data_IF_068152057856
#
_entry.id   IF_068152057856
#
_cell.length_a   1.000
_cell.length_b   1.000
_cell.length_c   1.000
_cell.angle_alpha   90.00
_cell.angle_beta   90.00
_cell.angle_gamma   90.00
#
_symmetry.space_group_name_H-M   'P 1'
#
loop_
_entity.id
_entity.type
_entity.pdbx_description
1 polymer ?
#
# COMPACT_ATOMS: atom_id res chain seq x y z
N UNK A 1 -3.37 38.50 18.60
CA UNK A 1 -4.34 37.48 18.27
C UNK A 1 -4.11 36.45 16.80
N UNK A 2 -2.91 36.77 16.25
CA UNK A 2 -2.51 35.37 15.48
C UNK A 2 -1.90 34.14 16.57
N UNK A 3 -1.25 34.23 17.37
CA UNK A 3 -1.15 33.33 18.44
C UNK A 3 -2.15 32.25 18.83
N UNK A 4 -3.84 33.10 19.13
CA UNK A 4 -4.87 32.80 19.38
C UNK A 4 -5.65 32.03 18.38
N UNK A 5 -4.98 32.28 17.22
CA UNK A 5 -5.58 31.27 15.86
C UNK A 5 -4.49 29.95 15.48
N UNK A 6 -3.54 30.05 16.28
CA UNK A 6 -2.78 29.33 15.91
C UNK A 6 -2.63 27.73 16.19
N UNK A 7 -4.03 27.52 16.95
CA UNK A 7 -3.86 26.09 17.55
C UNK A 7 -5.40 25.74 16.33
N UNK A 8 -6.27 26.45 16.04
CA UNK A 8 -7.45 25.59 15.21
C UNK A 8 -6.61 26.18 13.81
N UNK A 9 -5.94 26.94 13.12
CA UNK A 9 -5.34 26.67 12.38
C UNK A 9 -3.98 25.72 12.15
N UNK A 10 -3.59 24.88 13.34
CA UNK A 10 -2.72 23.70 13.21
C UNK A 10 -3.59 22.35 12.89
N UNK A 11 -4.72 22.60 13.61
CA UNK A 11 -5.76 21.46 13.49
C UNK A 11 -7.07 21.48 11.69
N UNK A 12 -7.01 23.18 11.50
CA UNK A 12 -7.84 22.76 10.17
C UNK A 12 -6.71 22.88 8.65
N UNK A 13 -5.35 23.66 9.11
CA UNK A 13 -4.39 23.54 7.53
C UNK A 13 -4.38 22.30 7.05
N UNK A 14 -3.82 21.41 7.81
CA UNK A 14 -3.64 19.84 7.28
C UNK A 14 -4.96 19.10 6.58
N UNK A 15 -5.68 19.04 7.03
CA UNK A 15 -6.40 18.21 6.53
C UNK A 15 -7.28 18.87 5.00
N UNK A 16 -7.30 20.54 5.11
CA UNK A 16 -7.56 21.29 3.75
C UNK A 16 -6.68 20.64 2.61
N UNK A 17 -5.45 21.05 3.16
CA UNK A 17 -4.24 20.79 2.26
C UNK A 17 -4.37 19.43 1.35
N UNK A 18 -4.31 18.27 2.35
CA UNK A 18 -4.70 16.79 1.51
C UNK A 18 -5.96 16.85 0.84
N UNK A 19 -6.76 17.49 0.94
CA UNK A 19 -8.23 17.45 0.50
C UNK A 19 -7.62 17.78 -1.12
N UNK A 20 -7.10 18.85 -0.77
CA UNK A 20 -6.60 19.97 -2.07
C UNK A 20 -5.61 19.05 -2.72
N UNK A 21 -4.77 18.51 -2.41
CA UNK A 21 -3.99 17.51 -2.98
C UNK A 21 -4.61 16.17 -4.03
N UNK A 22 -5.31 16.00 -2.96
CA UNK A 22 -6.34 14.95 -3.38
C UNK A 22 -7.26 14.91 -4.71
N UNK A 23 -7.84 16.48 -4.70
CA UNK A 23 -8.47 16.55 -5.48
C UNK A 23 -8.19 17.37 -6.83
N UNK A 24 -8.27 18.79 -6.76
CA UNK A 24 -7.59 19.80 -7.44
C UNK A 24 -6.16 20.14 -7.49
N UNK A 25 -5.50 19.38 -6.28
CA UNK A 25 -4.03 19.71 -6.83
C UNK A 25 -3.74 20.89 -5.52
N UNK A 26 -1.92 21.41 -5.26
CA UNK A 26 -1.88 22.47 -5.21
C UNK A 26 -0.69 22.76 -6.15
N UNK A 27 -0.37 22.58 -7.30
CA UNK A 27 0.55 23.05 -8.34
C UNK A 27 0.64 24.26 -8.47
N UNK A 28 -0.76 24.72 -8.44
CA UNK A 28 -1.04 26.64 -8.58
C UNK A 28 -1.49 27.71 -7.83
N UNK A 29 -0.50 28.43 -7.80
CA UNK A 29 -0.59 29.36 -7.04
C UNK A 29 -2.27 30.06 -6.47
N UNK A 30 -2.98 29.81 -7.62
CA UNK A 30 -4.15 29.95 -7.31
C UNK A 30 -4.62 29.03 -6.05
N UNK A 31 -4.79 27.90 -6.58
CA UNK A 31 -5.09 26.32 -5.42
C UNK A 31 -4.36 26.70 -4.65
N UNK A 32 -2.92 27.12 -4.07
CA UNK A 32 -2.60 26.97 -2.85
C UNK A 32 -3.01 28.41 -2.58
N UNK A 33 -3.22 29.61 -2.92
CA UNK A 33 -4.34 30.53 -2.05
C UNK A 33 -5.61 29.99 -2.06
N UNK A 34 -6.12 29.96 -1.83
CA UNK A 34 -7.54 29.08 -1.86
C UNK A 34 -7.53 28.17 -0.88
N UNK A 35 -6.33 27.08 -0.68
CA UNK A 35 -6.25 26.35 0.68
C UNK A 35 -6.15 27.19 1.83
N UNK A 36 -4.76 28.07 1.86
CA UNK A 36 -4.66 28.68 2.86
C UNK A 36 -6.11 29.75 3.13
N UNK A 37 -6.73 30.66 2.40
CA UNK A 37 -7.89 31.14 2.59
C UNK A 37 -8.40 30.35 3.86
N UNK A 38 -8.85 29.06 2.97
CA UNK A 38 -10.29 28.41 3.47
C UNK A 38 -9.49 27.76 5.00
N UNK A 39 -8.55 27.59 4.92
CA UNK A 39 -7.61 27.08 6.15
C UNK A 39 -7.73 28.12 7.59
N UNK A 40 -7.63 29.31 6.98
CA UNK A 40 -7.97 30.50 7.96
C UNK A 40 -9.09 30.76 8.55
N UNK A 41 -10.21 30.49 7.35
CA UNK A 41 -11.41 30.82 7.81
C UNK A 41 -12.09 29.97 8.44
N UNK A 42 -12.23 28.08 8.65
CA UNK A 42 -12.10 27.52 8.86
C UNK A 42 -11.24 27.80 10.68
N UNK A 43 -10.49 27.77 10.56
CA UNK A 43 -9.63 28.35 11.99
C UNK A 43 -10.38 29.57 12.68
N UNK A 44 -10.67 30.65 11.73
CA UNK A 44 -11.34 31.72 12.53
C UNK A 44 -12.66 31.30 12.68
N UNK A 45 -13.42 30.18 12.05
CA UNK A 45 -15.09 30.29 12.11
C UNK A 45 -14.73 29.00 13.55
N UNK A 46 -14.14 28.07 13.86
CA UNK A 46 -13.59 27.18 15.18
C UNK A 46 -13.48 28.22 16.13
N UNK A 47 -11.98 28.97 15.82
CA UNK A 47 -12.15 29.93 17.48
C UNK A 47 -13.37 30.82 17.51
N UNK A 48 -14.03 31.64 16.91
CA UNK A 48 -14.96 32.06 16.83
C UNK A 48 -16.18 31.38 17.69
N UNK A 49 -16.84 30.29 16.99
CA UNK A 49 -17.54 29.27 17.75
C UNK A 49 -17.45 28.82 18.33
N UNK A 50 -16.52 27.37 19.11
CA UNK A 50 -16.28 26.98 19.09
C UNK A 50 -15.57 26.95 20.46
N UNK A 51 -14.24 27.26 20.35
CA UNK A 51 -12.88 28.01 21.26
C UNK A 51 -13.56 29.01 22.20
N UNK A 52 -14.13 29.91 21.95
CA UNK A 52 -14.20 31.01 22.89
C UNK A 52 -15.24 30.66 23.89
N UNK A 53 -16.38 30.18 23.16
CA UNK A 53 -17.52 29.96 23.72
C UNK A 53 -16.91 28.83 25.05
N UNK A 54 -16.17 28.10 24.35
CA UNK A 54 -15.39 27.19 25.65
C UNK A 54 -14.86 27.74 26.80
N UNK A 55 -13.71 28.72 26.30
CA UNK A 55 -12.80 29.37 26.61
C UNK A 55 -13.60 29.72 28.05
N UNK A 56 -14.92 30.70 27.68
CA UNK A 56 -15.69 31.65 28.27
C UNK A 56 -16.49 30.93 29.32
N UNK A 57 -16.88 30.05 29.31
CA UNK A 57 -17.71 28.65 30.46
C UNK A 57 -16.97 27.94 31.16
N UNK A 58 -15.71 27.75 30.94
CA UNK A 58 -14.77 26.75 31.90
C UNK A 58 -14.36 27.32 32.54
N UNK A 59 -14.62 28.66 33.09
CA UNK A 59 -14.33 29.31 34.18
C UNK A 59 -15.55 29.32 34.58
N UNK A 60 -16.11 28.58 34.69
CA UNK A 60 -17.52 28.95 35.67
C UNK A 60 -18.37 27.62 35.82
N UNK A 61 -17.73 26.94 37.16
CA UNK A 61 -18.45 26.25 38.04
C UNK A 61 -19.07 24.82 38.23
N UNK A 62 -18.37 23.99 36.97
CA UNK A 62 -17.90 22.24 36.83
C UNK A 62 -17.91 21.70 35.94
N UNK A 63 -16.65 21.39 36.37
CA UNK A 63 -15.47 20.88 35.61
C UNK A 63 -16.23 19.38 35.25
N UNK A 64 -17.05 18.71 36.07
CA UNK A 64 -17.76 17.46 35.44
C UNK A 64 -18.37 17.41 34.26
N UNK A 65 -19.03 18.76 33.93
CA UNK A 65 -20.20 18.94 32.65
C UNK A 65 -19.35 19.43 31.58
N UNK A 66 -18.12 19.83 32.05
CA UNK A 66 -17.12 20.21 30.20
C UNK A 66 -16.33 19.08 29.87
N UNK A 67 -16.08 18.07 30.92
CA UNK A 67 -15.56 16.40 30.62
C UNK A 67 -17.14 16.11 30.41
N UNK A 68 -18.27 15.86 30.53
CA UNK A 68 -18.86 15.03 30.30
C UNK A 68 -19.44 16.02 28.58
N UNK A 69 -19.73 16.89 28.03
CA UNK A 69 -20.06 17.41 27.03
C UNK A 69 -19.06 16.69 26.10
N UNK A 70 -17.36 16.82 26.67
CA UNK A 70 -16.33 16.58 25.62
C UNK A 70 -16.23 15.18 25.43
N UNK A 71 -17.14 14.59 26.01
CA UNK A 71 -17.00 12.85 25.57
C UNK A 71 -18.21 12.51 25.16
N UNK A 72 -19.40 13.26 25.12
CA UNK A 72 -20.47 13.09 24.38
C UNK A 72 -20.20 13.62 22.91
N UNK A 73 -19.41 15.06 22.70
CA UNK A 73 -19.11 14.86 21.46
C UNK A 73 -17.99 14.34 20.72
N UNK A 74 -16.99 13.35 21.46
CA UNK A 74 -16.24 12.49 20.88
C UNK A 74 -16.83 11.39 20.57
N UNK A 75 -17.90 10.79 21.30
CA UNK A 75 -18.85 9.89 20.80
C UNK A 75 -19.64 10.08 19.70
N UNK A 76 -20.38 11.00 19.87
CA UNK A 76 -20.82 11.41 18.54
C UNK A 76 -20.34 11.66 17.33
N UNK A 77 -18.92 12.16 17.50
CA UNK A 77 -18.37 12.04 16.19
C UNK A 77 -17.63 10.62 15.45
N UNK A 78 -17.17 9.72 16.88
CA UNK A 78 -17.19 8.83 16.51
C UNK A 78 -18.31 7.71 15.95
N UNK A 79 -19.21 8.06 16.72
CA UNK A 79 -20.32 7.66 15.75
C UNK A 79 -20.99 7.88 14.66
N UNK A 80 -20.70 9.01 14.00
CA UNK A 80 -21.12 9.72 13.10
C UNK A 80 -19.77 9.34 11.61
N UNK A 81 -18.54 9.00 12.36
CA UNK A 81 -17.67 8.42 11.35
C UNK A 81 -17.62 6.90 11.12
N UNK A 82 -18.23 5.92 11.78
CA UNK A 82 -18.11 4.62 11.52
C UNK A 82 -20.18 4.97 11.04
N UNK A 83 -20.98 5.67 11.17
CA UNK A 83 -21.73 5.60 10.18
C UNK A 83 -21.65 6.08 8.33
N UNK A 84 -21.14 6.96 8.59
CA UNK A 84 -20.70 7.68 7.33
C UNK A 84 -19.47 6.60 6.48
N UNK A 85 -18.45 5.66 6.87
CA UNK A 85 -17.51 4.62 6.94
C UNK A 85 -18.11 3.39 6.53
N UNK A 86 -19.54 2.82 7.03
CA UNK A 86 -20.54 1.81 6.79
C UNK A 86 -21.20 2.44 5.46
N UNK A 87 -21.54 3.86 5.50
CA UNK A 87 -21.87 3.98 3.81
C UNK A 87 -21.55 4.59 3.13
N UNK A 88 -20.47 4.25 3.12
CA UNK A 88 -19.41 5.36 1.99
C UNK A 88 -19.59 4.49 0.37
N UNK A 89 -20.13 3.47 0.57
CA UNK A 89 -20.35 2.91 -0.67
C UNK A 89 -21.67 3.34 -1.63
N UNK A 90 -22.46 4.18 -1.01
CA UNK A 90 -23.76 4.66 -1.15
C UNK A 90 -23.16 6.64 -1.63
N UNK A 91 -22.39 6.76 -0.46
CA UNK A 91 -21.91 8.22 -0.33
C UNK A 91 -21.39 8.56 -1.01
N UNK A 92 -20.22 7.93 -1.28
CA UNK A 92 -18.82 8.07 -1.80
C UNK A 92 -18.96 8.52 -3.29
N UNK A 93 -18.50 9.44 -4.27
CA UNK A 93 -18.20 9.48 -5.72
C UNK A 93 -17.41 8.27 -5.93
N UNK A 94 -16.28 7.53 -5.67
CA UNK A 94 -14.99 6.88 -5.49
C UNK A 94 -15.79 5.35 -6.05
N UNK A 95 -15.12 5.11 -7.22
CA UNK A 95 -15.77 3.87 -7.64
C UNK A 95 -14.78 2.72 -6.76
N UNK A 96 -14.06 2.84 -6.45
CA UNK A 96 -13.49 2.12 -5.40
C UNK A 96 -13.90 1.96 -4.10
N UNK A 97 -14.66 2.79 -3.59
CA UNK A 97 -15.23 2.72 -2.23
C UNK A 97 -16.23 2.24 -2.66
N UNK A 98 -17.09 1.94 -4.08
CA UNK A 98 -18.77 1.28 -4.29
C UNK A 98 -18.14 -0.06 -4.54
N UNK A 99 -16.85 -0.45 -4.79
CA UNK A 99 -17.03 -1.60 -5.02
C UNK A 99 -15.90 -2.33 -4.53
N UNK A 100 -15.97 -2.05 -3.49
CA UNK A 100 -14.71 -2.17 -2.04
C UNK A 100 -14.63 -3.79 -1.99
N UNK A 101 -15.41 -4.64 -1.96
CA UNK A 101 -15.43 -5.91 -1.75
C UNK A 101 -14.42 -6.38 -2.73
N UNK A 102 -14.36 -5.99 -4.25
CA UNK A 102 -13.87 -6.05 -5.33
C UNK A 102 -12.05 -5.75 -5.25
N UNK A 103 -12.27 -4.40 -4.67
CA UNK A 103 -10.81 -4.13 -4.63
C UNK A 103 -10.08 -4.82 -3.54
N UNK A 104 -10.76 -4.78 -2.55
CA UNK A 104 -10.06 -5.11 -0.82
C UNK A 104 -11.47 -6.08 -0.29
N UNK A 105 -11.32 -7.09 -0.97
CA UNK A 105 -12.14 -8.44 -0.87
C UNK A 105 -11.81 -8.99 1.40
N UNK A 106 -12.95 -9.27 1.24
CA UNK A 106 -12.51 -9.46 3.12
C UNK A 106 -11.89 -11.09 3.41
N UNK A 107 -11.09 -11.03 4.23
CA UNK A 107 -10.34 -12.03 4.47
C UNK A 107 -11.19 -13.14 3.69
N UNK A 108 -12.50 -13.67 4.51
CA UNK A 108 -13.47 -14.87 4.60
C UNK A 108 -13.50 -15.23 2.93
N UNK A 109 -13.57 -14.22 1.95
CA UNK A 109 -13.60 -14.52 0.66
C UNK A 109 -12.48 -14.69 -0.27
N UNK A 110 -11.52 -14.41 0.43
CA UNK A 110 -10.34 -14.67 -0.26
C UNK A 110 -9.77 -16.18 0.17
N UNK A 111 -9.67 -16.08 1.37
CA UNK A 111 -9.52 -17.49 1.69
C UNK A 111 -10.90 -18.88 1.77
N UNK A 112 -11.69 -18.64 0.99
CA UNK A 112 -13.14 -19.47 1.65
C UNK A 112 -13.99 -19.42 -0.06
N UNK A 113 -14.54 -20.66 -0.79
CA UNK A 113 -15.25 -20.61 -1.61
C UNK A 113 -16.36 -21.16 -1.14
N UNK A 114 -17.42 -20.80 -1.65
CA UNK A 114 -19.23 -20.64 -1.27
C UNK A 114 -19.30 -22.36 -1.45
N UNK A 115 -18.60 -23.38 -2.40
CA UNK A 115 -18.53 -24.56 -2.54
C UNK A 115 -17.77 -25.39 -1.00
N UNK A 116 -17.51 -24.85 0.12
CA UNK A 116 -16.82 -25.23 1.34
C UNK A 116 -15.14 -25.41 1.19
N UNK A 117 -14.47 -24.99 -0.10
CA UNK A 117 -13.14 -25.00 -0.47
C UNK A 117 -12.58 -24.10 0.89
N UNK A 118 -11.53 -23.91 1.05
CA UNK A 118 -10.48 -22.86 1.83
C UNK A 118 -8.97 -23.00 1.38
N UNK A 119 -8.35 -21.58 1.50
CA UNK A 119 -7.03 -21.93 1.01
C UNK A 119 -6.20 -21.84 2.68
N UNK A 120 -5.08 -22.45 2.78
CA UNK A 120 -4.74 -22.48 3.86
C UNK A 120 -3.22 -22.11 3.52
N UNK A 121 -3.01 -20.57 4.15
CA UNK A 121 -1.64 -20.49 3.75
C UNK A 121 -0.47 -21.12 4.68
N UNK A 122 0.49 -21.56 4.05
CA UNK A 122 1.75 -22.38 5.26
C UNK A 122 3.25 -21.43 4.48
N UNK A 123 3.75 -20.67 5.77
CA UNK A 123 4.93 -20.14 6.10
C UNK A 123 6.22 -21.08 6.14
N UNK A 124 6.99 -20.47 5.57
CA UNK A 124 8.50 -21.44 5.99
C UNK A 124 9.39 -20.30 5.98
N UNK A 125 9.77 -20.17 6.96
CA UNK A 125 11.01 -19.65 6.99
C UNK A 125 12.82 -19.76 6.50
N UNK A 126 13.36 -18.95 5.77
CA UNK A 126 14.54 -19.23 4.84
C UNK A 126 15.44 -18.79 6.07
N UNK A 127 16.88 -18.88 5.88
CA UNK A 127 17.94 -17.66 6.63
C UNK A 127 18.11 -16.60 6.31
N UNK A 128 17.25 -16.18 5.40
CA UNK A 128 17.16 -14.79 4.46
C UNK A 128 15.89 -14.66 3.72
N UNK A 129 14.97 -14.25 4.63
CA UNK A 129 13.66 -13.72 3.81
C UNK A 129 12.82 -15.46 4.54
N UNK A 130 11.93 -15.72 3.75
CA UNK A 130 10.65 -16.84 3.82
C UNK A 130 9.87 -16.88 2.40
N UNK A 131 9.56 -18.11 2.38
CA UNK A 131 8.29 -18.48 1.55
C UNK A 131 6.92 -18.56 2.49
N UNK A 132 5.85 -18.50 1.32
CA UNK A 132 4.50 -18.81 1.72
C UNK A 132 3.57 -19.71 0.72
N UNK A 133 3.03 -20.33 1.16
CA UNK A 133 2.47 -21.50 0.07
C UNK A 133 0.92 -21.61 0.00
N UNK A 134 0.11 -20.97 -0.81
CA UNK A 134 -1.25 -21.05 -0.84
C UNK A 134 -1.48 -22.10 -1.18
N UNK A 135 -2.84 -23.25 -1.10
CA UNK A 135 -3.07 -24.49 -1.27
C UNK A 135 -4.03 -24.49 -1.20
N UNK A 136 -4.83 -25.22 -1.57
CA UNK A 136 -6.42 -25.54 -1.85
C UNK A 136 -6.62 -26.54 -0.91
N UNK A 137 -7.88 -26.57 0.10
CA UNK A 137 -7.88 -27.65 0.93
C UNK A 137 -9.56 -27.73 1.27
N UNK A 138 -9.81 -28.94 1.41
CA UNK A 138 -10.83 -29.25 1.24
C UNK A 138 -12.28 -29.54 -0.11
N UNK A 139 -11.35 -30.07 -1.06
CA UNK A 139 -11.27 -29.96 -2.12
C UNK A 139 -10.67 -30.94 -2.75
N UNK A 140 -11.12 -31.48 -3.72
CA UNK A 140 -10.14 -32.41 -4.69
C UNK A 140 -9.04 -31.78 -5.64
N UNK A 141 -8.23 -32.11 -5.48
CA UNK A 141 -7.30 -31.37 -6.12
C UNK A 141 -7.26 -31.71 -7.66
N UNK A 142 -7.09 -30.56 -8.49
CA UNK A 142 -7.01 -30.47 -9.98
C UNK A 142 -5.66 -31.12 -10.57
N UNK A 143 -5.88 -32.23 -10.61
CA UNK A 143 -4.83 -33.47 -10.91
C UNK A 143 -3.43 -32.86 -12.29
N UNK A 144 -3.66 -31.60 -12.21
CA UNK A 144 -2.71 -31.00 -13.62
C UNK A 144 -3.04 -29.42 -13.48
N UNK A 145 -3.06 -28.87 -12.28
CA UNK A 145 -3.06 -27.42 -12.13
C UNK A 145 -1.59 -27.19 -12.12
N UNK A 146 -0.57 -26.69 -12.79
CA UNK A 146 0.68 -25.77 -12.58
C UNK A 146 1.09 -25.17 -11.35
N UNK A 147 1.90 -25.00 -11.08
CA UNK A 147 2.79 -24.53 -9.71
C UNK A 147 2.82 -23.47 -10.40
N UNK A 148 2.77 -21.98 -9.53
CA UNK A 148 3.32 -20.68 -9.34
C UNK A 148 4.26 -20.25 -8.46
N UNK A 149 5.51 -20.05 -8.92
CA UNK A 149 6.70 -19.72 -8.34
C UNK A 149 6.94 -18.07 -8.31
N UNK A 150 6.19 -17.47 -7.03
CA UNK A 150 6.20 -16.16 -6.81
C UNK A 150 7.47 -15.20 -6.62
N UNK A 151 8.74 -15.28 -6.94
CA UNK A 151 10.11 -14.57 -6.26
C UNK A 151 10.07 -13.30 -6.16
N UNK A 152 10.41 -12.30 -4.86
CA UNK A 152 9.84 -10.96 -4.87
C UNK A 152 10.31 -10.24 -3.66
N UNK A 153 9.94 -9.59 -3.24
CA UNK A 153 9.90 -8.94 -2.44
C UNK A 153 8.66 -8.42 -1.79
N UNK A 154 8.76 -7.09 -0.96
CA UNK A 154 7.28 -6.78 -0.38
C UNK A 154 6.00 -6.40 -1.73
N UNK A 155 6.31 -5.99 -2.48
CA UNK A 155 5.64 -5.82 -3.92
C UNK A 155 5.05 -7.13 -4.41
N UNK A 156 6.08 -8.07 -4.16
CA UNK A 156 5.22 -10.03 -4.34
C UNK A 156 3.77 -10.03 -3.36
N UNK A 157 4.45 -9.43 -1.88
CA UNK A 157 3.19 -9.95 -1.00
C UNK A 157 1.86 -8.37 -1.57
N UNK A 158 2.14 -7.89 -1.83
CA UNK A 158 1.03 -7.16 -2.50
C UNK A 158 0.12 -8.05 -3.56
N UNK A 159 0.12 -8.74 -3.95
CA UNK A 159 -0.59 -9.78 -4.81
C UNK A 159 -1.27 -10.73 -3.83
N UNK A 160 -0.66 -11.15 -2.87
CA UNK A 160 -1.58 -12.28 -1.75
C UNK A 160 -2.55 -12.38 -1.87
N UNK A 161 -3.57 -11.75 -2.11
CA UNK A 161 -5.27 -11.96 -2.25
C UNK A 161 -5.67 -12.76 -3.66
N UNK A 162 -4.53 -11.86 -4.78
CA UNK A 162 -5.12 -12.72 -6.10
C UNK A 162 -4.35 -13.49 -5.75
N UNK A 163 -2.89 -14.17 -5.08
CA UNK A 163 -2.24 -15.85 -5.52
C UNK A 163 -3.64 -16.46 -4.44
N UNK A 164 -4.16 -16.28 -3.31
CA UNK A 164 -4.88 -16.68 -2.71
C UNK A 164 -6.72 -17.29 -3.37
N UNK A 165 -6.93 -16.37 -3.97
CA UNK A 165 -8.27 -16.64 -5.05
C UNK A 165 -7.56 -17.48 -6.10
N UNK A 166 -6.19 -17.03 -6.49
CA UNK A 166 -5.70 -18.22 -7.75
C UNK A 166 -5.94 -19.45 -7.94
N UNK A 167 -5.28 -19.64 -6.17
CA UNK A 167 -5.03 -21.23 -6.02
C UNK A 167 -6.25 -21.36 -5.76
N UNK A 168 -7.38 -20.77 -5.18
CA UNK A 168 -8.69 -21.37 -4.73
C UNK A 168 -9.27 -21.54 -6.19
N UNK A 169 -9.28 -20.74 -7.26
CA UNK A 169 -10.61 -21.43 -8.54
C UNK A 169 -9.74 -22.41 -9.51
N UNK A 170 -8.12 -21.95 -9.53
CA UNK A 170 -7.80 -23.26 -10.35
C UNK A 170 -7.37 -24.25 -9.77
N UNK A 171 -6.93 -24.51 -8.34
CA UNK A 171 -6.20 -25.49 -7.57
C UNK A 171 -4.96 -25.57 -7.53
N UNK A 172 -4.78 -24.84 -8.62
CA UNK A 172 -2.50 -24.25 -8.57
C UNK A 172 -2.05 -24.03 -7.02
N UNK A 173 -1.22 -24.46 -6.87
CA UNK A 173 -0.25 -24.28 -5.84
C UNK A 173 0.47 -22.98 -5.69
N UNK A 174 0.45 -21.83 -5.04
CA UNK A 174 1.32 -20.58 -5.30
C UNK A 174 2.16 -20.60 -4.54
N UNK A 175 3.22 -20.77 -4.39
CA UNK A 175 4.65 -20.04 -3.33
C UNK A 175 5.06 -19.18 -3.70
N UNK A 176 4.77 -17.87 -2.70
CA UNK A 176 5.54 -16.48 -2.41
C UNK A 176 6.55 -16.55 -1.75
N UNK A 177 7.80 -16.01 -2.51
CA UNK A 177 8.94 -16.25 -1.89
C UNK A 177 9.02 -14.38 -1.54
N UNK A 178 9.36 -13.66 -0.20
CA UNK A 178 9.63 -12.69 0.37
C UNK A 178 11.65 -12.64 0.56
N UNK A 179 12.13 -12.05 -0.07
CA UNK A 179 13.60 -11.91 0.49
C UNK A 179 13.59 -10.83 1.00
N UNK A 180 12.64 -10.06 1.80
CA UNK A 180 13.41 -9.21 2.98
C UNK A 180 13.68 -7.39 1.59
N UNK A 181 12.78 -7.34 1.17
CA UNK A 181 12.94 -6.03 0.09
C UNK A 181 14.10 -5.55 -0.90
N UNK A 182 14.56 -7.07 -0.81
CA UNK A 182 15.49 -7.06 -2.34
C UNK A 182 14.63 -7.99 -3.13
N UNK A 183 14.20 -7.04 -4.62
CA UNK A 183 13.65 -7.91 -5.84
C UNK A 183 14.72 -8.82 -6.39
N UNK A 184 13.73 -9.63 -7.09
CA UNK A 184 14.87 -10.91 -8.05
C UNK A 184 15.12 -10.04 -8.66
N UNK A 185 14.86 -9.64 -9.64
CA UNK A 185 15.50 -8.62 -10.93
C UNK A 185 14.92 -7.15 -10.83
N UNK A 186 15.58 -6.48 -10.94
CA UNK A 186 15.63 -4.80 -11.15
C UNK A 186 16.30 -4.38 -12.26
N UNK A 187 15.41 -3.49 -13.17
CA UNK A 187 16.37 -2.26 -14.03
C UNK A 187 16.65 -1.24 -13.88
N UNK A 188 16.52 -1.22 -12.04
CA UNK A 188 17.44 -0.04 -11.73
C UNK A 188 19.26 -0.20 -11.03
N UNK A 189 19.24 -1.49 -11.25
CA UNK A 189 20.76 -1.62 -10.69
C UNK A 189 20.80 -1.85 -9.48
N UNK A 190 20.83 -0.78 -8.56
CA UNK A 190 21.56 -0.36 -7.40
C UNK A 190 21.41 -1.35 -6.51
N UNK A 191 20.11 -1.91 -6.19
CA UNK A 191 19.66 -2.78 -4.73
C UNK A 191 20.39 -4.30 -5.08
N UNK A 192 20.40 -4.57 -5.81
CA UNK A 192 20.23 -6.17 -6.71
C UNK A 192 21.84 -6.68 -6.32
N UNK A 193 22.85 -5.35 -6.40
CA UNK A 193 24.39 -5.61 -6.22
C UNK A 193 24.62 -5.43 -4.78
N UNK A 194 23.51 -4.91 -4.08
CA UNK A 194 24.17 -5.57 -2.21
C UNK A 194 24.57 -7.37 -2.39
N UNK A 195 25.57 -7.30 -1.48
CA UNK A 195 26.04 -8.79 -1.49
C UNK A 195 24.84 -9.48 -0.71
N UNK A 196 24.10 -8.43 0.27
CA UNK A 196 22.48 -9.58 1.32
C UNK A 196 21.51 -9.80 0.26
N UNK A 197 21.38 -8.78 -0.92
CA UNK A 197 20.57 -9.07 -1.94
C UNK A 197 20.80 -10.46 -2.91
N UNK A 198 22.44 -10.54 -3.32
CA UNK A 198 22.35 -11.34 -3.96
C UNK A 198 22.41 -12.83 -3.09
N UNK A 199 22.91 -12.68 -1.89
CA UNK A 199 22.36 -13.77 -0.90
C UNK A 199 21.29 -14.69 -1.11
N UNK A 200 20.47 -13.39 -1.01
CA UNK A 200 18.65 -13.40 -0.38
C UNK A 200 18.32 -14.29 -1.63
N UNK A 201 18.71 -13.81 -3.32
CA UNK A 201 18.20 -14.51 -4.11
C UNK A 201 18.79 -15.90 -4.23
N UNK A 202 20.06 -15.92 -3.95
CA UNK A 202 20.54 -17.36 -4.31
C UNK A 202 19.59 -18.06 -3.14
N UNK A 203 19.54 -17.85 -2.45
CA UNK A 203 19.04 -18.63 -1.25
C UNK A 203 17.63 -19.32 -1.59
N UNK A 204 16.85 -18.22 -2.02
CA UNK A 204 15.20 -18.18 -2.73
C UNK A 204 15.27 -19.19 -3.71
N UNK A 205 16.08 -19.56 -4.94
CA UNK A 205 16.47 -20.19 -6.05
C UNK A 205 17.16 -21.16 -5.61
N UNK A 206 18.08 -21.61 -4.47
CA UNK A 206 18.25 -23.08 -4.22
C UNK A 206 17.36 -23.54 -3.93
N UNK A 207 16.43 -22.89 -3.02
CA UNK A 207 14.91 -23.75 -2.46
C UNK A 207 14.31 -23.88 -3.81
N UNK A 208 13.59 -23.31 -4.85
CA UNK A 208 12.62 -23.19 -5.62
C UNK A 208 12.94 -24.13 -6.67
N UNK A 209 14.91 -24.23 -7.29
CA UNK A 209 15.17 -25.31 -8.69
C UNK A 209 14.55 -26.50 -8.51
N UNK A 210 14.71 -27.37 -7.01
CA UNK A 210 14.37 -28.76 -6.73
C UNK A 210 12.98 -29.12 -6.87
N UNK A 211 12.11 -28.02 -6.97
CA UNK A 211 10.76 -27.96 -6.82
C UNK A 211 9.99 -27.35 -7.70
N UNK A 212 10.57 -27.11 -9.19
CA UNK A 212 9.94 -26.56 -10.51
C UNK A 212 10.19 -27.32 -11.45
N UNK A 213 9.15 -27.75 -11.77
CA UNK A 213 8.41 -28.46 -12.93
C UNK A 213 8.64 -27.60 -14.54
N UNK A 214 8.63 -28.77 -15.90
CA UNK A 214 8.81 -28.21 -16.85
C UNK A 214 7.31 -27.61 -16.98
N UNK A 215 6.19 -27.63 -16.38
CA UNK A 215 4.87 -26.68 -16.62
C UNK A 215 4.82 -25.44 -15.66
N UNK A 216 6.03 -25.60 -14.99
CA UNK A 216 5.32 -24.37 -13.92
C UNK A 216 5.76 -22.97 -14.18
N UNK A 217 5.00 -21.80 -13.57
CA UNK A 217 4.96 -21.03 -13.88
C UNK A 217 6.32 -19.92 -12.73
N UNK A 218 6.91 -19.13 -13.42
CA UNK A 218 7.57 -18.38 -12.29
C UNK A 218 7.16 -16.88 -12.71
N UNK A 219 6.38 -16.37 -11.43
CA UNK A 219 6.26 -14.73 -11.71
C UNK A 219 6.74 -13.92 -11.06
N UNK A 220 7.60 -12.50 -11.74
CA UNK A 220 8.43 -12.37 -11.11
C UNK A 220 7.67 -10.32 -10.73
N UNK A 221 6.57 -10.25 -10.04
CA UNK A 221 6.08 -9.13 -9.81
C UNK A 221 6.90 -7.76 -9.14
N UNK A 222 8.12 -8.36 -9.11
CA UNK A 222 9.59 -6.99 -8.52
C UNK A 222 10.25 -6.53 -9.48
N UNK A 223 9.84 -6.47 -10.82
CA UNK A 223 10.39 -5.79 -11.52
C UNK A 223 9.99 -4.36 -11.41
N UNK A 224 11.56 -3.52 -10.78
CA UNK A 224 11.40 -2.37 -10.83
C UNK A 224 12.17 -1.72 -12.23
N UNK A 225 10.82 -0.51 -12.32
CA UNK A 225 11.20 0.66 -12.95
C UNK A 225 11.41 1.69 -12.36
N UNK A 226 12.17 3.00 -13.50
CA UNK A 226 12.38 3.80 -12.79
C UNK A 226 10.79 5.09 -12.33
N UNK A 227 10.73 5.24 -11.35
CA UNK A 227 9.85 6.01 -10.37
C UNK A 227 9.90 7.12 -10.97
N UNK A 228 8.75 7.97 -11.12
CA UNK A 228 8.75 9.33 -11.34
C UNK A 228 8.40 10.25 -9.99
N UNK A 229 8.02 9.86 -9.20
CA UNK A 229 7.72 9.92 -7.35
C UNK A 229 8.28 9.03 -6.71
N UNK A 230 8.89 9.53 -5.64
CA UNK A 230 9.69 8.62 -4.37
C UNK A 230 8.69 9.37 -3.07
N UNK A 231 8.19 8.51 -2.64
CA UNK A 231 7.31 8.71 -1.66
C UNK A 231 8.11 9.50 -0.30
N UNK A 232 7.42 10.85 -0.76
CA UNK A 232 7.89 12.07 0.23
C UNK A 232 8.44 13.37 -0.52
N UNK A 233 9.03 13.18 -1.84
CA UNK A 233 9.40 14.51 -2.91
C UNK A 233 8.57 14.04 -4.32
N UNK A 234 8.51 15.51 -4.88
CA UNK A 234 8.00 15.50 -6.04
C UNK A 234 9.26 15.78 -6.64
N UNK A 235 9.92 14.80 -7.83
CA UNK A 235 11.23 15.08 -8.45
C UNK A 235 10.51 16.21 -9.26
N UNK A 236 11.97 16.60 -9.58
CA UNK A 236 11.79 17.59 -11.06
C UNK A 236 11.95 16.71 -12.31
N UNK A 237 11.05 17.65 -13.41
CA UNK A 237 10.85 17.26 -14.47
C UNK A 237 12.54 16.55 -15.51
N UNK A 238 13.92 17.33 -14.81
CA UNK A 238 14.96 17.55 -15.45
C UNK A 238 15.53 16.09 -14.62
N UNK A 239 15.26 15.80 -13.46
CA UNK A 239 15.48 14.67 -12.48
C UNK A 239 14.99 13.54 -13.58
N UNK A 240 13.95 13.76 -13.47
CA UNK A 240 12.96 12.56 -13.89
C UNK A 240 13.67 11.98 -15.31
N UNK A 241 13.72 13.11 -15.86
CA UNK A 241 14.40 12.57 -17.25
C UNK A 241 15.91 11.90 -17.51
N UNK A 242 16.73 12.31 -16.71
CA UNK A 242 17.75 12.50 -16.41
C UNK A 242 17.82 10.75 -15.63
N UNK A 243 16.77 10.44 -14.70
CA UNK A 243 17.11 8.86 -14.24
C UNK A 243 16.56 8.33 -15.49
N UNK A 244 15.22 8.66 -16.54
CA UNK A 244 14.66 7.63 -17.07
C UNK A 244 15.93 8.11 -18.47
N UNK A 245 16.30 8.76 -19.43
CA UNK A 245 17.00 8.76 -20.66
C UNK A 245 18.49 9.12 -20.42
N UNK A 246 18.73 9.47 -19.13
CA UNK A 246 20.15 9.60 -19.05
C UNK A 246 21.45 8.84 -19.36
N UNK A 247 22.77 8.73 -19.55
CA UNK A 247 23.47 8.12 -19.98
C UNK A 247 23.83 6.70 -19.13
N UNK A 248 23.65 7.43 -17.72
CA UNK A 248 23.85 6.69 -16.73
C UNK A 248 23.04 5.73 -16.36
N UNK A 249 21.75 6.32 -16.59
CA UNK A 249 20.65 5.22 -16.19
C UNK A 249 20.80 4.36 -17.13
N UNK A 250 20.77 4.48 -18.92
CA UNK A 250 20.99 3.68 -19.67
C UNK A 250 21.99 2.49 -19.40
N UNK A 251 23.22 3.09 -18.90
CA UNK A 251 24.21 1.93 -18.79
C UNK A 251 23.59 1.16 -17.69
N UNK A 252 23.12 1.85 -16.30
CA UNK A 252 23.04 0.81 -15.19
C UNK A 252 21.48 -0.09 -15.69
N UNK A 253 20.56 0.40 -16.55
CA UNK A 253 19.98 -0.65 -17.25
C UNK A 253 20.61 -1.83 -18.28
N UNK A 254 21.11 -1.40 -18.98
CA UNK A 254 22.43 -2.47 -19.59
C UNK A 254 22.77 -3.34 -18.87
N UNK A 255 23.56 -3.12 -17.31
CA UNK A 255 24.10 -3.80 -16.85
C UNK A 255 22.93 -4.70 -16.06
N UNK A 256 21.83 -4.21 -15.63
CA UNK A 256 20.84 -5.00 -14.90
C UNK A 256 20.18 -5.91 -15.85
N UNK A 257 20.02 -5.75 -17.42
CA UNK A 257 19.38 -6.79 -18.12
C UNK A 257 20.71 -7.66 -18.11
N UNK A 258 21.49 -7.79 -17.96
CA UNK A 258 22.59 -8.70 -18.52
C UNK A 258 22.60 -9.48 -16.88
N UNK A 259 22.24 -8.75 -15.96
CA UNK A 259 22.22 -10.28 -14.86
C UNK A 259 20.88 -10.71 -14.53
N UNK A 260 20.10 -9.83 -14.88
CA UNK A 260 18.36 -10.59 -15.48
C UNK A 260 18.39 -11.96 -16.16
N UNK A 261 19.16 -11.47 -17.40
CA UNK A 261 19.23 -12.31 -18.67
C UNK A 261 20.20 -13.63 -17.85
N UNK A 262 21.41 -13.94 -17.65
CA UNK A 262 21.71 -15.00 -16.80
C UNK A 262 21.17 -15.54 -15.49
N UNK A 263 20.32 -14.83 -14.86
CA UNK A 263 19.82 -15.18 -13.51
C UNK A 263 18.56 -16.26 -14.50
N UNK A 264 17.81 -15.36 -15.56
CA UNK A 264 16.86 -16.85 -16.57
C UNK A 264 16.98 -17.46 -16.79
N UNK A 265 19.14 -17.94 -17.16
CA UNK A 265 19.39 -18.79 -18.31
C UNK A 265 19.35 -20.10 -16.76
N UNK A 266 19.64 -19.46 -15.49
CA UNK A 266 19.63 -20.40 -14.37
C UNK A 266 18.61 -21.16 -13.78
N UNK A 267 17.07 -20.12 -14.29
CA UNK A 267 16.36 -20.73 -13.66
C UNK A 267 15.22 -21.81 -15.18
N UNK A 268 15.76 -21.99 -16.10
CA UNK A 268 15.68 -22.31 -17.57
C UNK A 268 16.35 -23.77 -17.39
#
# INVERSE_FOLDING_TARGET
>A
RIGELSYSLCLSHWPIFVLFRWTVGLEGPLHMLSALMLSFGLAWVSQRFIERPFKASAGVRRPARTIGFGVLAVVIAAFTARTLQKQQHRISPSVVAKERADWYPSRALRLRSPSGCSVSPHRVDLPLGWHQTFERVGCPAAASAPKVFVVGDSHALAYGPLFARYAMETGATVTVYNNGGCPLLSLQGSRESSAHCIEAADLAIADLLPRLGPSDVIFLPSLRVPRYVEQGWVMSDETVVAQVHGAEAQASRRAASLVAVALLHRLR
#
